data_IF_957243938530
#
_entry.id   IF_957243938530
#
_cell.length_a   1.000
_cell.length_b   1.000
_cell.length_c   1.000
_cell.angle_alpha   90.00
_cell.angle_beta   90.00
_cell.angle_gamma   90.00
#
_symmetry.space_group_name_H-M   'P 1'
#
loop_
_entity.id
_entity.type
_entity.pdbx_description
1 polymer ?
#
# COMPACT_ATOMS: atom_id res chain seq x y z
N UNK A 1 19.64 14.37 -38.59
CA UNK A 1 18.70 15.20 -37.94
C UNK A 1 18.34 13.85 -37.11
N UNK A 2 18.45 14.46 -35.81
CA UNK A 2 17.93 13.01 -35.06
C UNK A 2 16.92 13.48 -34.51
N UNK A 3 15.84 12.70 -34.75
CA UNK A 3 13.96 12.75 -34.17
C UNK A 3 14.14 12.18 -32.79
N UNK A 4 14.72 13.78 -31.80
CA UNK A 4 14.20 13.35 -30.53
C UNK A 4 13.07 13.39 -30.26
N UNK A 5 11.72 12.28 -29.86
CA UNK A 5 10.94 12.28 -29.84
C UNK A 5 11.00 12.68 -27.95
N UNK A 6 10.67 14.22 -27.64
CA UNK A 6 10.70 14.75 -26.35
C UNK A 6 9.16 13.51 -25.87
N UNK A 7 9.27 12.89 -25.06
CA UNK A 7 8.03 12.55 -23.94
C UNK A 7 7.52 13.83 -23.32
N UNK A 8 6.30 13.90 -23.73
CA UNK A 8 5.80 15.08 -23.28
C UNK A 8 5.73 14.41 -21.61
N UNK A 9 5.68 15.34 -20.77
CA UNK A 9 6.20 14.88 -19.10
C UNK A 9 4.83 15.57 -18.91
N UNK A 10 3.30 14.65 -18.83
CA UNK A 10 1.73 15.51 -18.78
C UNK A 10 2.27 15.72 -16.99
N UNK A 11 1.84 16.96 -16.74
CA UNK A 11 2.03 17.18 -15.09
C UNK A 11 0.95 16.83 -14.78
N UNK A 12 0.50 16.00 -14.00
CA UNK A 12 -0.46 15.68 -13.43
C UNK A 12 -1.56 16.63 -12.63
N UNK A 13 -2.41 16.79 -13.14
CA UNK A 13 -3.58 17.82 -12.31
C UNK A 13 -4.00 17.43 -10.94
N UNK A 14 -3.86 16.24 -10.49
CA UNK A 14 -3.79 15.67 -9.38
C UNK A 14 -3.31 14.69 -9.07
N UNK A 15 -2.80 14.87 -7.12
CA UNK A 15 -2.11 13.94 -6.72
C UNK A 15 -2.71 12.97 -6.11
N UNK A 16 -2.38 11.60 -6.21
CA UNK A 16 -2.95 10.30 -5.44
C UNK A 16 -2.41 10.63 -3.85
N UNK A 17 -3.65 10.49 -2.75
CA UNK A 17 -2.71 9.66 -1.61
C UNK A 17 -3.32 8.79 -1.59
N UNK A 18 -2.29 7.45 -1.10
CA UNK A 18 -2.66 5.64 -0.55
C UNK A 18 -2.19 6.21 0.42
N UNK A 19 -2.78 5.53 2.04
CA UNK A 19 -2.24 4.86 2.79
C UNK A 19 -1.68 3.34 3.30
N UNK A 20 -0.33 2.99 3.75
CA UNK A 20 -0.31 1.82 3.98
C UNK A 20 -0.15 1.16 5.42
N UNK A 21 -0.98 0.90 5.94
CA UNK A 21 -1.46 0.32 7.08
C UNK A 21 -1.11 -1.48 7.20
N UNK A 22 -1.27 -1.84 8.42
CA UNK A 22 -0.80 -3.04 8.98
C UNK A 22 -0.37 -3.44 10.21
N UNK A 23 -0.33 -4.72 10.59
CA UNK A 23 0.56 -5.47 11.66
C UNK A 23 1.97 -5.06 11.36
N UNK A 24 2.88 -5.61 12.56
CA UNK A 24 4.25 -5.21 12.82
C UNK A 24 4.82 -6.38 11.76
N UNK A 25 6.12 -6.06 11.07
CA UNK A 25 6.39 -7.48 10.77
C UNK A 25 5.77 -7.63 9.17
N UNK A 26 4.72 -7.04 8.68
CA UNK A 26 3.67 -7.04 7.64
C UNK A 26 4.75 -6.53 6.15
N UNK A 27 5.18 -6.07 6.19
CA UNK A 27 6.55 -5.81 4.95
C UNK A 27 5.92 -4.51 4.80
N UNK A 28 5.81 -3.93 5.27
CA UNK A 28 4.63 -2.18 4.94
C UNK A 28 6.02 -1.19 4.24
N UNK A 29 7.19 -1.27 5.11
CA UNK A 29 8.47 -0.12 4.26
C UNK A 29 8.87 -1.03 3.22
N UNK A 30 9.24 -2.01 3.21
CA UNK A 30 9.55 -2.72 1.76
C UNK A 30 8.61 -2.73 0.66
N UNK A 31 7.67 -3.00 1.07
CA UNK A 31 6.34 -2.72 0.14
C UNK A 31 6.21 -1.50 -0.92
N UNK A 32 6.47 -0.57 0.63
CA UNK A 32 6.48 1.27 -0.04
C UNK A 32 7.39 1.76 -0.62
N UNK A 33 8.49 1.52 -0.13
CA UNK A 33 10.27 1.12 -1.07
C UNK A 33 10.03 1.13 -2.34
N UNK A 34 9.71 -0.15 -2.46
CA UNK A 34 9.26 -0.74 -4.19
C UNK A 34 8.44 -0.37 -4.90
N UNK A 35 7.08 -0.39 -4.13
CA UNK A 35 6.21 0.91 -4.71
C UNK A 35 6.23 1.91 -5.32
N UNK A 36 7.52 2.90 -4.73
CA UNK A 36 7.91 4.29 -4.80
C UNK A 36 8.68 4.39 -6.30
N UNK A 37 9.50 3.50 -5.89
CA UNK A 37 11.02 2.94 -7.19
C UNK A 37 10.08 2.85 -8.59
N UNK A 38 9.08 1.70 -8.38
CA UNK A 38 8.00 1.60 -9.72
C UNK A 38 7.22 3.14 -10.34
N UNK A 39 6.79 3.45 -9.41
CA UNK A 39 6.24 4.58 -9.68
C UNK A 39 7.20 5.94 -10.07
N UNK A 40 7.99 6.27 -9.66
CA UNK A 40 9.08 6.88 -10.11
C UNK A 40 9.53 6.61 -11.34
N UNK A 41 9.85 4.88 -11.49
CA UNK A 41 10.29 4.43 -12.79
C UNK A 41 9.12 5.08 -13.98
N UNK A 42 7.74 5.03 -13.70
CA UNK A 42 7.25 5.50 -14.54
C UNK A 42 6.71 6.30 -14.64
N UNK A 43 7.21 7.54 -14.04
CA UNK A 43 7.64 9.30 -14.07
C UNK A 43 6.46 9.60 -13.36
N UNK A 44 5.59 9.19 -12.31
CA UNK A 44 4.80 9.64 -11.12
C UNK A 44 5.63 10.39 -10.13
N UNK A 45 5.60 12.06 -10.31
CA UNK A 45 6.77 12.43 -9.03
C UNK A 45 6.05 12.92 -7.71
N UNK A 46 4.69 12.57 -7.64
CA UNK A 46 3.83 13.12 -6.56
C UNK A 46 2.71 12.28 -6.50
N UNK A 47 2.91 11.16 -5.98
CA UNK A 47 1.41 10.84 -5.34
C UNK A 47 2.23 10.58 -3.59
N UNK A 48 1.10 10.72 -2.72
CA UNK A 48 1.23 11.18 -1.32
C UNK A 48 0.66 8.90 -1.46
N UNK A 49 1.47 8.65 -1.37
CA UNK A 49 1.76 6.99 -1.46
C UNK A 49 0.61 6.27 -0.21
N UNK A 50 0.05 5.20 -0.03
CA UNK A 50 0.13 3.97 0.47
C UNK A 50 -1.81 3.11 0.46
N UNK A 51 -1.35 1.90 1.11
CA UNK A 51 -2.52 0.59 0.97
C UNK A 51 -2.00 0.01 1.87
N UNK A 52 -3.39 -0.13 2.52
CA UNK A 52 -3.42 -1.19 3.95
C UNK A 52 -3.32 -2.55 3.59
N UNK A 53 -1.84 -2.90 4.12
CA UNK A 53 -1.84 -4.57 4.31
C UNK A 53 -2.29 -4.70 5.67
N UNK A 54 -3.30 -5.81 5.21
CA UNK A 54 -3.67 -6.27 7.00
C UNK A 54 -3.22 -7.90 6.69
N UNK A 55 -2.07 -7.93 7.61
CA UNK A 55 -1.90 -9.57 7.85
C UNK A 55 -3.16 -10.12 8.58
N UNK A 56 -3.90 -11.63 7.69
CA UNK A 56 -4.98 -11.78 8.33
C UNK A 56 -4.47 -12.97 9.56
N UNK A 57 -2.87 -13.53 9.62
CA UNK A 57 -2.54 -14.48 10.09
C UNK A 57 -1.26 -13.94 10.81
N UNK A 58 -1.95 -13.87 12.00
CA UNK A 58 -0.52 -13.21 13.36
C UNK A 58 0.12 -14.27 14.02
N UNK A 59 -0.07 -15.74 13.86
CA UNK A 59 1.20 -16.34 14.03
C UNK A 59 2.14 -16.68 12.45
N UNK A 60 1.31 -16.27 11.06
CA UNK A 60 2.28 -16.28 9.91
C UNK A 60 3.30 -15.19 10.52
N UNK A 61 2.96 -14.13 10.73
CA UNK A 61 3.42 -13.04 11.18
C UNK A 61 4.86 -13.16 12.30
N UNK A 62 4.72 -13.63 13.38
CA UNK A 62 5.50 -14.60 13.93
C UNK A 62 6.47 -15.54 13.53
N UNK A 63 6.34 -16.12 12.71
CA UNK A 63 6.97 -17.04 11.73
C UNK A 63 8.31 -16.15 11.01
N UNK A 64 8.10 -15.17 11.19
CA UNK A 64 9.26 -14.24 10.05
C UNK A 64 10.11 -13.57 11.41
N UNK A 65 11.61 -14.33 11.34
CA UNK A 65 12.07 -14.83 12.56
C UNK A 65 12.69 -13.00 13.24
N UNK A 66 13.27 -13.43 14.66
CA UNK A 66 12.92 -12.69 15.60
C UNK A 66 11.74 -12.05 16.06
N UNK A 67 10.35 -12.93 16.19
CA UNK A 67 9.15 -12.10 16.76
C UNK A 67 9.61 -12.67 18.39
N UNK A 68 9.13 -11.09 19.00
CA UNK A 68 9.28 -11.26 20.19
C UNK A 68 10.34 -10.50 21.12
N UNK A 69 10.83 -10.01 20.05
CA UNK A 69 12.23 -9.13 20.57
C UNK A 69 11.44 -7.59 20.94
N UNK A 70 11.16 -7.32 19.83
CA UNK A 70 10.17 -5.89 20.33
C UNK A 70 8.73 -6.10 20.95
N UNK A 71 8.56 -5.29 21.88
CA UNK A 71 7.35 -4.55 23.00
C UNK A 71 6.08 -5.29 22.26
N UNK A 72 5.62 -5.11 21.30
CA UNK A 72 4.37 -5.17 20.99
C UNK A 72 3.98 -6.16 19.66
N UNK A 73 5.52 -7.16 19.96
CA UNK A 73 5.25 -8.58 18.85
C UNK A 73 4.80 -9.89 20.22
N UNK A 74 3.42 -9.43 20.52
CA UNK A 74 2.45 -10.55 21.06
C UNK A 74 1.27 -10.94 20.45
N UNK A 75 1.77 -12.01 20.53
CA UNK A 75 -0.01 -12.84 19.95
C UNK A 75 -1.36 -12.00 20.26
N UNK A 76 -1.12 -12.26 21.36
CA UNK A 76 -2.59 -11.16 21.84
C UNK A 76 -2.42 -10.29 22.09
N UNK A 77 -1.64 -9.01 21.77
CA UNK A 77 -1.30 -7.59 21.50
C UNK A 77 -1.65 -7.42 20.23
N UNK A 78 -1.31 -8.50 19.01
CA UNK A 78 -1.69 -8.36 17.21
C UNK A 78 -2.76 -8.68 16.67
N UNK A 79 -3.11 -9.92 18.05
CA UNK A 79 -4.84 -9.71 17.71
C UNK A 79 -5.90 -9.04 18.38
N UNK A 80 -5.26 -8.25 19.44
CA UNK A 80 -6.20 -6.99 19.31
C UNK A 80 -6.25 -5.83 18.62
N UNK A 81 -4.81 -5.82 17.86
CA UNK A 81 -4.81 -4.20 16.93
C UNK A 81 -5.64 -4.29 15.90
N UNK A 82 -5.68 -6.20 15.48
CA UNK A 82 -6.19 -7.21 14.18
C UNK A 82 -7.84 -6.52 14.41
N UNK A 83 -8.78 -6.78 15.82
CA UNK A 83 -10.07 -6.69 15.93
C UNK A 83 -10.27 -4.99 15.80
N UNK A 84 -8.99 -4.08 16.43
CA UNK A 84 -9.44 -2.66 16.17
C UNK A 84 -9.54 -2.45 13.97
N UNK A 85 -8.73 -2.46 13.58
CA UNK A 85 -8.60 -2.67 12.21
C UNK A 85 -9.98 -3.46 11.58
N UNK A 86 -10.48 -3.94 11.82
CA UNK A 86 -11.95 -4.42 11.28
C UNK A 86 -13.07 -3.74 11.75
N UNK A 87 -12.79 -2.80 13.36
CA UNK A 87 -13.85 -1.68 13.11
C UNK A 87 -13.67 -0.53 12.64
N UNK A 88 -12.39 -0.54 12.23
CA UNK A 88 -12.29 0.61 11.60
C UNK A 88 -12.42 0.32 9.63
N UNK A 89 -12.78 -0.91 9.31
CA UNK A 89 -12.49 -1.35 7.87
C UNK A 89 -13.85 -1.08 7.33
N UNK A 90 -13.94 -0.27 6.07
CA UNK A 90 -15.27 0.30 5.18
C UNK A 90 -14.55 -0.70 3.60
N UNK A 91 -15.81 -0.47 2.94
CA UNK A 91 -16.01 -0.95 1.36
C UNK A 91 -14.63 -0.27 0.73
N UNK A 92 -14.12 1.07 1.46
CA UNK A 92 -13.24 1.49 0.53
C UNK A 92 -11.76 1.31 0.71
N UNK A 93 -11.80 -0.05 1.43
CA UNK A 93 -10.20 -0.31 1.80
C UNK A 93 -9.79 -1.73 1.02
N UNK A 94 -8.65 -1.58 0.17
CA UNK A 94 -8.39 -3.07 -0.24
C UNK A 94 -7.13 -4.01 0.58
N UNK A 95 -7.74 -4.72 0.78
CA UNK A 95 -7.36 -5.79 1.47
C UNK A 95 -6.10 -6.63 1.15
N UNK A 96 -5.25 -6.95 1.10
CA UNK A 96 -3.65 -7.27 0.84
C UNK A 96 -3.52 -8.39 2.08
N UNK A 97 -3.12 -10.03 1.60
CA UNK A 97 -2.64 -10.93 2.68
C UNK A 97 -1.25 -10.55 2.63
N UNK A 98 -1.00 -10.18 3.83
CA UNK A 98 0.73 -10.19 3.97
C UNK A 98 1.47 -11.49 4.16
N UNK A 99 1.00 -12.71 4.28
CA UNK A 99 1.20 -14.04 4.31
C UNK A 99 1.74 -14.56 2.98
N UNK A 100 1.37 -13.91 2.29
CA UNK A 100 1.32 -14.49 0.34
C UNK A 100 3.30 -14.13 0.44
N UNK A 101 4.18 -14.38 -0.78
CA UNK A 101 4.64 -14.21 -1.18
C UNK A 101 5.17 -12.69 -1.34
N UNK A 102 6.78 -12.01 -1.08
CA UNK A 102 6.36 -10.55 -1.34
C UNK A 102 6.74 -9.87 -2.63
N UNK A 103 6.27 -10.80 -3.45
CA UNK A 103 6.19 -10.60 -4.96
C UNK A 103 5.18 -10.46 -5.49
N UNK A 104 3.99 -11.63 -4.93
CA UNK A 104 2.47 -11.70 -5.34
C UNK A 104 1.83 -10.20 -4.36
N UNK A 105 2.42 -10.08 -3.08
CA UNK A 105 1.90 -8.88 -2.53
C UNK A 105 2.00 -7.45 -3.45
N UNK A 106 3.22 -7.31 -3.60
CA UNK A 106 4.14 -6.32 -4.30
C UNK A 106 2.97 -5.92 -5.57
N UNK A 107 2.84 -7.56 -6.62
CA UNK A 107 2.17 -7.22 -7.47
C UNK A 107 0.16 -6.57 -7.39
N UNK A 108 0.05 -7.24 -6.58
CA UNK A 108 -1.36 -6.41 -6.15
C UNK A 108 -1.41 -5.22 -5.60
N UNK A 109 -0.43 -4.65 -4.89
CA UNK A 109 -0.43 -3.10 -4.48
C UNK A 109 -0.05 -2.32 -5.67
N UNK A 110 0.69 -2.92 -6.51
CA UNK A 110 1.17 -2.33 -8.08
C UNK A 110 -0.10 -2.18 -8.67
N UNK A 111 -0.92 -3.58 -9.11
CA UNK A 111 -1.70 -3.03 -9.21
C UNK A 111 -2.99 -2.17 -8.91
N UNK A 112 -3.53 -2.18 -8.08
CA UNK A 112 -4.10 -1.28 -6.93
C UNK A 112 -4.10 -0.12 -7.26
N UNK A 113 -2.95 0.51 -7.08
CA UNK A 113 -2.46 2.06 -7.52
C UNK A 113 -2.04 2.39 -8.56
N UNK A 114 -1.82 1.79 -9.41
CA UNK A 114 -1.84 1.94 -10.60
C UNK A 114 -3.29 2.11 -11.75
N UNK A 115 -4.38 1.43 -11.06
CA UNK A 115 -5.92 1.76 -11.15
C UNK A 115 -6.48 2.43 -10.02
N UNK A 116 -6.15 3.25 -9.06
CA UNK A 116 -6.03 4.38 -8.29
C UNK A 116 -5.93 5.77 -9.20
N UNK A 117 -4.30 5.72 -9.82
CA UNK A 117 -3.89 6.49 -10.35
C UNK A 117 -4.83 6.98 -11.42
N UNK A 118 -4.81 5.83 -12.46
CA UNK A 118 -5.20 5.74 -13.83
C UNK A 118 -6.86 6.46 -13.54
N UNK A 119 -7.75 6.34 -12.58
CA UNK A 119 -8.87 7.23 -11.89
C UNK A 119 -8.69 8.29 -11.74
N UNK A 120 -7.54 8.61 -11.00
CA UNK A 120 -7.41 10.37 -10.95
C UNK A 120 -6.58 10.91 -12.18
N UNK A 121 -6.24 10.31 -12.95
CA UNK A 121 -6.20 11.16 -13.86
C UNK A 121 -7.37 11.25 -14.88
N UNK A 122 -8.40 10.17 -15.15
CA UNK A 122 -9.86 10.49 -16.06
C UNK A 122 -10.59 11.50 -14.82
N UNK A 123 -9.95 12.45 -13.89
CA UNK A 123 -10.67 12.50 -13.38
C UNK A 123 -12.10 12.85 -12.64
N UNK A 124 -11.71 11.90 -11.52
CA UNK A 124 -12.51 11.01 -10.67
C UNK A 124 -12.31 12.20 -9.24
N UNK A 125 -13.56 12.61 -8.77
CA UNK A 125 -13.62 13.76 -7.62
C UNK A 125 -12.84 13.04 -6.59
N UNK A 126 -12.16 13.89 -5.77
CA UNK A 126 -11.86 13.26 -4.30
C UNK A 126 -13.19 12.88 -3.82
N UNK A 127 -12.96 11.54 -3.12
CA UNK A 127 -13.58 11.19 -1.69
C UNK A 127 -13.21 10.64 -0.37
N UNK A 128 -13.92 10.70 0.20
CA UNK A 128 -13.30 10.37 2.12
C UNK A 128 -12.51 9.16 1.83
N UNK A 129 -11.65 8.89 2.46
CA UNK A 129 -10.43 8.46 2.76
C UNK A 129 -11.18 7.10 3.66
N UNK A 130 -12.46 7.64 4.02
CA UNK A 130 -13.27 6.67 5.42
C UNK A 130 -14.32 7.49 5.82
N UNK A 131 -15.72 5.84 5.13
CA UNK A 131 -16.92 6.19 5.17
C UNK A 131 -16.96 6.08 7.02
N UNK A 132 -17.39 7.49 7.12
CA UNK A 132 -18.17 6.85 8.94
C UNK A 132 -19.61 7.42 9.00
#
# INVERSE_FOLDING_TARGET
MENGTSKKVETLSGGALVVLEGLDRSGKSSQCSELLSHLKFLGYFMIQLAVLLVTTNVQKAAERGGYGDERYERLDFQGKVREKYKTLYDASWKVVDACLPMEEVQKMLREYVLECVAECQNGKALSHLWLH
#
